data_IF_937093488646
#
_entry.id   IF_937093488646
#
_cell.length_a   1.000
_cell.length_b   1.000
_cell.length_c   1.000
_cell.angle_alpha   90.00
_cell.angle_beta   90.00
_cell.angle_gamma   90.00
#
_symmetry.space_group_name_H-M   'P 1'
#
loop_
_entity.id
_entity.type
_entity.pdbx_description
1 polymer ?
#
# COMPACT_ATOMS: atom_id res chain seq x y z
N UNK A 1 -5.22 3.78 -5.10
CA UNK A 1 -3.96 2.74 -5.20
C UNK A 1 -2.43 3.27 -5.42
N UNK A 2 -1.61 3.22 -5.01
CA UNK A 2 -0.21 3.42 -4.60
C UNK A 2 0.64 2.30 -4.85
N UNK A 3 1.42 2.23 -6.28
CA UNK A 3 1.90 1.27 -6.53
C UNK A 3 3.61 1.84 -7.00
N UNK A 4 5.18 0.95 -6.58
CA UNK A 4 6.22 1.67 -6.91
C UNK A 4 6.44 0.95 -8.07
N UNK A 5 5.69 0.20 -9.04
CA UNK A 5 5.97 -0.24 -10.12
C UNK A 5 6.47 1.44 -10.98
N UNK A 6 7.43 1.40 -11.87
CA UNK A 6 8.18 2.28 -12.45
C UNK A 6 7.39 2.62 -13.56
N UNK A 7 8.12 4.07 -14.75
CA UNK A 7 7.38 4.68 -15.40
C UNK A 7 7.03 3.41 -16.58
N UNK A 8 7.95 2.80 -16.76
CA UNK A 8 8.15 2.19 -18.31
C UNK A 8 6.56 0.84 -18.17
N UNK A 9 6.22 0.76 -16.59
CA UNK A 9 4.92 0.20 -16.51
C UNK A 9 3.38 0.61 -16.36
N UNK A 10 3.42 1.88 -16.16
CA UNK A 10 2.87 2.72 -16.20
C UNK A 10 1.39 2.61 -16.91
N UNK A 11 1.65 2.31 -18.29
CA UNK A 11 0.29 1.99 -19.33
C UNK A 11 -0.08 0.34 -18.86
N UNK A 12 0.46 -0.29 -18.45
CA UNK A 12 0.00 -1.55 -18.19
C UNK A 12 -0.33 -1.37 -17.31
N UNK A 13 -0.21 -0.63 -15.89
CA UNK A 13 -1.09 -0.57 -14.62
C UNK A 13 -2.50 -0.17 -15.21
N UNK A 14 -2.15 1.28 -15.65
CA UNK A 14 -3.69 1.52 -16.16
C UNK A 14 -4.30 0.65 -16.71
N UNK A 15 -3.99 0.11 -17.99
CA UNK A 15 -4.68 -0.76 -18.24
C UNK A 15 -5.23 -1.83 -17.85
N UNK A 16 -4.32 -2.30 -16.87
CA UNK A 16 -5.16 -3.86 -15.74
C UNK A 16 -6.07 -3.17 -14.92
N UNK A 17 -6.03 -1.80 -14.29
CA UNK A 17 -7.05 -0.80 -13.34
C UNK A 17 -8.67 -1.01 -14.16
N UNK A 18 -8.17 -0.68 -15.57
CA UNK A 18 -9.71 -0.42 -16.52
C UNK A 18 -9.73 -1.85 -16.84
N UNK A 19 -9.38 -3.26 -17.28
CA UNK A 19 -9.73 -4.30 -17.66
C UNK A 19 -10.39 -4.84 -16.42
N UNK A 20 -10.38 -4.79 -15.28
CA UNK A 20 -10.87 -5.36 -14.11
C UNK A 20 -12.23 -3.96 -13.44
N UNK A 21 -12.06 -2.87 -13.92
CA UNK A 21 -13.27 -1.98 -13.65
C UNK A 21 -12.85 -1.67 -12.54
N UNK A 22 -11.97 -1.35 -11.95
CA UNK A 22 -11.28 -1.01 -10.67
C UNK A 22 -11.50 0.85 -10.98
N UNK A 23 -11.70 1.56 -12.01
CA UNK A 23 -11.63 3.23 -12.45
C UNK A 23 -12.95 3.77 -11.35
N UNK A 24 -13.54 3.06 -10.82
CA UNK A 24 -14.70 3.17 -9.68
C UNK A 24 -14.18 3.13 -7.89
N UNK A 25 -13.81 2.69 -8.15
CA UNK A 25 -13.26 1.48 -6.79
C UNK A 25 -11.93 2.73 -6.44
N UNK A 26 -11.03 3.40 -6.84
CA UNK A 26 -9.91 4.52 -6.42
C UNK A 26 -10.51 5.58 -6.77
N UNK A 27 -10.01 6.35 -5.87
CA UNK A 27 -10.24 7.98 -6.07
C UNK A 27 -8.72 8.43 -6.95
N UNK A 28 -7.63 7.90 -7.00
CA UNK A 28 -6.55 8.03 -7.78
C UNK A 28 -6.09 6.51 -7.94
N UNK A 29 -4.88 6.48 -9.02
CA UNK A 29 -3.76 5.56 -9.68
C UNK A 29 -2.64 5.98 -9.12
N UNK A 30 -1.76 6.00 -8.64
CA UNK A 30 -0.50 6.51 -8.47
C UNK A 30 0.79 5.83 -8.93
N UNK A 31 1.93 5.95 -9.57
CA UNK A 31 2.47 4.85 -9.78
C UNK A 31 4.06 5.90 -9.98
N UNK A 32 4.83 5.00 -9.55
CA UNK A 32 6.39 5.60 -9.69
C UNK A 32 6.95 6.20 -11.39
N UNK A 33 6.31 7.47 -11.64
CA UNK A 33 6.73 8.29 -12.83
C UNK A 33 8.16 8.40 -12.79
N UNK A 34 9.18 9.10 -11.80
CA UNK A 34 10.20 9.42 -11.26
C UNK A 34 11.29 8.25 -11.33
N UNK A 35 10.78 6.96 -11.26
CA UNK A 35 11.70 5.59 -10.97
C UNK A 35 12.61 6.03 -9.98
N UNK A 36 11.80 6.57 -8.63
CA UNK A 36 12.62 6.63 -7.35
C UNK A 36 12.74 5.15 -6.61
N UNK A 37 13.26 5.29 -5.69
CA UNK A 37 13.38 3.50 -4.98
C UNK A 37 11.81 4.05 -4.16
N UNK A 38 11.50 2.13 -4.00
CA UNK A 38 10.07 2.17 -3.94
C UNK A 38 9.38 2.82 -2.44
N UNK A 39 10.51 2.61 -2.12
CA UNK A 39 10.41 2.84 -0.25
C UNK A 39 9.82 4.70 -0.14
N UNK A 40 10.69 5.45 -0.88
CA UNK A 40 10.69 7.05 -0.87
C UNK A 40 9.70 7.25 -1.59
N UNK A 41 9.24 6.91 -2.97
CA UNK A 41 8.25 7.04 -3.27
C UNK A 41 6.69 7.10 -2.85
N UNK A 42 6.91 5.44 -1.94
CA UNK A 42 5.29 5.55 -1.37
C UNK A 42 5.44 6.10 0.17
N UNK A 43 6.61 6.48 0.57
CA UNK A 43 6.74 7.51 1.77
C UNK A 43 5.95 8.88 1.12
N UNK A 44 6.78 9.24 1.03
CA UNK A 44 6.24 10.39 -0.74
C UNK A 44 4.87 11.07 -1.22
N UNK A 45 4.15 9.63 -1.16
CA UNK A 45 2.89 9.60 -1.75
C UNK A 45 2.03 9.33 -0.47
N UNK A 46 2.18 9.14 0.29
CA UNK A 46 1.30 8.82 1.80
C UNK A 46 1.31 9.98 2.65
N UNK A 47 2.50 10.85 2.45
CA UNK A 47 2.57 12.41 3.14
C UNK A 47 1.90 13.16 2.12
N UNK A 48 1.46 12.96 0.82
CA UNK A 48 1.42 13.90 -0.09
C UNK A 48 -0.44 13.79 -0.27
N UNK A 49 -0.81 12.89 0.16
CA UNK A 49 -1.84 12.55 0.06
C UNK A 49 -2.59 12.98 1.44
N UNK A 50 -2.14 12.87 2.06
CA UNK A 50 -2.29 13.34 3.77
C UNK A 50 -3.04 11.54 4.68
N UNK A 51 -2.58 10.27 3.93
CA UNK A 51 -3.73 9.24 4.36
C UNK A 51 -3.43 9.09 6.24
N UNK A 52 -4.47 8.96 6.80
CA UNK A 52 -5.09 8.58 7.85
C UNK A 52 -4.20 6.91 8.15
N UNK A 53 -4.53 6.04 6.80
CA UNK A 53 -4.15 4.54 7.19
C UNK A 53 -3.55 4.73 5.79
N UNK A 54 -2.14 3.06 5.86
CA UNK A 54 -1.77 2.64 4.54
C UNK A 54 -1.56 0.93 4.91
N UNK A 55 -1.90 0.63 4.12
CA UNK A 55 -1.90 -0.96 4.11
C UNK A 55 -0.95 -1.21 2.71
N UNK A 56 0.10 -2.31 3.28
CA UNK A 56 1.01 -2.63 2.55
C UNK A 56 1.60 -4.52 2.55
N UNK A 57 2.05 -4.99 1.72
CA UNK A 57 2.30 -6.15 1.69
C UNK A 57 3.76 -7.02 2.02
N UNK A 58 4.65 -5.49 1.69
CA UNK A 58 6.26 -5.34 1.87
C UNK A 58 6.59 -5.01 3.11
N UNK A 59 7.79 -5.80 3.71
CA UNK A 59 7.48 -5.81 5.29
C UNK A 59 8.93 -4.91 5.24
N UNK A 60 9.81 -4.72 4.57
CA UNK A 60 10.79 -3.32 4.24
C UNK A 60 10.33 -2.31 3.97
N UNK A 61 9.49 -1.87 3.44
CA UNK A 61 8.48 -1.00 3.36
C UNK A 61 7.59 -0.85 4.50
N UNK A 62 7.20 -1.51 5.03
CA UNK A 62 6.20 -1.37 6.15
C UNK A 62 7.23 -1.13 7.10
N UNK A 63 8.44 -1.19 7.45
CA UNK A 63 9.60 -1.57 8.77
C UNK A 63 10.03 0.28 8.47
N UNK A 64 10.18 1.07 7.02
CA UNK A 64 10.72 1.91 7.03
C UNK A 64 9.36 3.16 6.92
N UNK A 65 8.11 2.89 6.72
CA UNK A 65 6.99 3.99 6.52
C UNK A 65 6.96 3.85 8.36
N UNK A 66 6.79 2.95 9.14
CA UNK A 66 6.17 2.81 10.43
C UNK A 66 7.03 3.56 11.26
N UNK A 67 8.17 4.00 11.27
CA UNK A 67 9.05 5.03 12.10
C UNK A 67 8.24 6.06 12.05
N UNK A 68 7.48 6.37 11.14
CA UNK A 68 6.46 7.67 11.02
C UNK A 68 5.14 7.50 11.85
N UNK A 69 4.90 8.33 13.08
CA UNK A 69 3.74 7.31 13.13
C UNK A 69 2.18 8.47 13.26
N UNK A 70 2.23 9.43 12.25
CA UNK A 70 1.64 10.27 11.23
C UNK A 70 0.23 9.17 10.91
N UNK A 71 0.88 7.92 10.27
CA UNK A 71 -0.26 7.39 9.81
C UNK A 71 -0.64 6.02 9.95
N UNK A 72 -1.34 5.34 9.85
CA UNK A 72 -2.05 3.80 10.41
C UNK A 72 -1.06 2.95 9.44
N UNK A 73 -0.16 2.07 9.92
CA UNK A 73 0.45 1.42 9.01
C UNK A 73 -0.25 0.06 9.36
N UNK A 74 -1.03 -0.98 8.14
CA UNK A 74 -1.53 -2.31 7.95
C UNK A 74 -0.79 -3.09 7.38
N UNK A 75 -0.07 -4.17 7.88
CA UNK A 75 0.95 -5.08 6.71
C UNK A 75 0.00 -6.10 6.58
N UNK A 76 0.19 -6.72 5.47
CA UNK A 76 -0.52 -7.93 4.92
C UNK A 76 0.52 -8.94 4.74
N UNK A 77 0.99 -9.79 5.86
CA UNK A 77 1.84 -10.48 5.75
C UNK A 77 2.03 -11.95 4.59
N UNK A 78 2.78 -12.64 4.24
CA UNK A 78 2.54 -13.57 3.86
C UNK A 78 3.04 -14.98 4.45
N UNK A 79 2.69 -16.14 4.08
CA UNK A 79 2.85 -17.59 4.93
C UNK A 79 4.39 -17.50 5.78
N UNK A 80 5.22 -17.24 5.02
CA UNK A 80 6.64 -17.25 6.02
C UNK A 80 6.63 -15.77 6.82
N UNK A 81 6.15 -15.28 6.27
CA UNK A 81 6.69 -13.75 7.38
C UNK A 81 5.76 -13.95 8.55
N UNK A 82 4.80 -14.79 8.61
CA UNK A 82 4.12 -15.09 9.77
C UNK A 82 4.54 -14.79 11.40
N UNK A 83 5.73 -15.23 12.10
CA UNK A 83 6.41 -15.22 12.75
C UNK A 83 7.00 -13.52 13.31
N UNK A 84 6.99 -13.00 12.04
CA UNK A 84 7.26 -11.37 12.55
C UNK A 84 6.10 -10.77 13.01
N UNK A 85 6.34 -10.26 14.34
CA UNK A 85 5.67 -9.14 15.03
C UNK A 85 5.75 -7.95 14.47
N UNK A 86 4.03 -7.84 14.28
CA UNK A 86 4.24 -6.35 14.00
C UNK A 86 2.44 -6.26 14.52
N UNK A 87 2.32 -4.74 15.49
CA UNK A 87 1.15 -4.69 16.06
C UNK A 87 -0.20 -4.84 14.62
N UNK A 88 0.01 -4.21 13.72
CA UNK A 88 -1.73 -4.23 12.89
C UNK A 88 -0.87 -4.73 11.65
N UNK A 89 -0.82 -6.18 11.77
CA UNK A 89 -1.20 -7.35 10.62
C UNK A 89 -2.27 -8.19 10.42
N UNK A 90 -2.40 -8.61 9.23
CA UNK A 90 -3.48 -9.25 8.93
C UNK A 90 -2.95 -10.57 7.75
N UNK A 91 -3.38 -11.68 7.16
CA UNK A 91 -3.03 -12.58 6.48
C UNK A 91 -3.29 -11.87 5.40
N UNK A 92 -4.96 -11.14 4.71
CA UNK A 92 -5.44 -11.18 3.58
C UNK A 92 -5.97 -9.17 3.65
N UNK A 93 -5.93 -8.46 2.54
CA UNK A 93 -7.11 -7.49 2.76
C UNK A 93 -8.11 -7.59 2.93
N UNK A 94 -8.51 -8.37 2.65
CA UNK A 94 -10.42 -8.52 3.51
C UNK A 94 -10.40 -8.66 5.12
N UNK A 95 -9.39 -9.52 5.60
CA UNK A 95 -8.90 -9.25 7.14
C UNK A 95 -8.32 -8.19 7.55
N UNK A 96 -7.64 -7.23 6.99
CA UNK A 96 -7.62 -6.07 7.24
C UNK A 96 -8.53 -4.93 7.17
N UNK A 97 -9.35 -5.52 6.34
CA UNK A 97 -10.59 -4.23 6.23
C UNK A 97 -11.49 -5.01 7.30
N UNK A 98 -11.94 -5.75 7.69
CA UNK A 98 -12.84 -6.16 8.55
C UNK A 98 -12.36 -5.77 10.21
N UNK A 99 -11.11 -5.97 10.29
CA UNK A 99 -10.53 -5.41 11.61
C UNK A 99 -10.20 -4.31 11.95
N UNK A 100 -9.54 -3.41 11.30
CA UNK A 100 -9.07 -2.25 11.37
C UNK A 100 -10.10 -1.02 10.75
N UNK A 101 -10.93 -1.78 9.60
CA UNK A 101 -11.73 -0.44 8.72
C UNK A 101 -13.67 -0.56 9.10
N UNK A 102 -13.58 -1.45 9.23
CA UNK A 102 -15.47 -1.62 9.13
C UNK A 102 -15.70 -1.62 10.97
N UNK A 103 -14.82 -1.84 11.65
CA UNK A 103 -15.08 -2.64 12.92
C UNK A 103 -14.63 -1.30 13.80
N UNK A 104 -14.25 -0.06 13.54
CA UNK A 104 -14.39 1.15 14.25
C UNK A 104 -15.47 1.72 14.16
#
# INVERSE_FOLDING_TARGET
>A
LITARYNFLGSSVLTWVTKNNLNDTFKGVHFNADDEQPHEFKERMIHKLRLDMYIEDNFDIVEHISKNPKVQIVWIYNILDRHIQFSKKAPTLLKAIERFIIRK
#
